data_IF_761171692306
#
_entry.id   IF_761171692306
#
_cell.length_a   1.000
_cell.length_b   1.000
_cell.length_c   1.000
_cell.angle_alpha   90.00
_cell.angle_beta   90.00
_cell.angle_gamma   90.00
#
_symmetry.space_group_name_H-M   'P 1'
#
loop_
_entity.id
_entity.type
_entity.pdbx_description
1 polymer ?
#
# COMPACT_ATOMS: atom_id res chain seq x y z
N UNK A 1 0.80 -38.69 23.49
CA UNK A 1 0.75 -36.73 23.52
C UNK A 1 1.19 -36.21 22.46
N UNK A 2 0.20 -36.37 21.34
CA UNK A 2 0.54 -36.21 19.86
C UNK A 2 -0.25 -35.26 19.72
N UNK A 3 -2.16 -35.00 19.79
CA UNK A 3 -2.74 -34.23 19.25
C UNK A 3 -3.08 -32.63 19.55
N UNK A 4 -2.27 -32.48 20.99
CA UNK A 4 -2.30 -30.67 21.20
C UNK A 4 -1.21 -29.78 20.67
N UNK A 5 -0.19 -30.58 19.42
CA UNK A 5 0.41 -29.63 18.37
C UNK A 5 -0.14 -29.18 17.23
N UNK A 6 -0.78 -30.23 16.23
CA UNK A 6 -1.58 -30.25 15.33
C UNK A 6 -2.54 -29.05 14.99
N UNK A 7 -3.55 -28.42 16.55
CA UNK A 7 -4.22 -27.57 16.68
C UNK A 7 -3.68 -26.04 16.64
N UNK A 8 -2.44 -25.99 17.16
CA UNK A 8 -1.90 -24.89 17.36
C UNK A 8 -1.22 -24.81 15.80
N UNK A 9 -0.40 -25.47 15.27
CA UNK A 9 -0.03 -24.80 13.85
C UNK A 9 -1.33 -24.36 12.85
N UNK A 10 -2.45 -24.91 13.05
CA UNK A 10 -3.76 -24.64 12.12
C UNK A 10 -4.34 -22.88 12.23
N UNK A 11 -4.08 -22.51 14.03
CA UNK A 11 -4.02 -21.12 14.21
C UNK A 11 -3.24 -20.26 13.86
N UNK A 12 -1.74 -20.70 14.01
CA UNK A 12 -0.60 -20.16 12.99
C UNK A 12 -0.61 -20.00 11.67
N UNK A 13 -1.18 -20.78 10.71
CA UNK A 13 -1.22 -20.62 9.84
C UNK A 13 -2.42 -19.61 8.96
N UNK A 14 -3.69 -19.49 10.19
CA UNK A 14 -4.90 -18.81 10.07
C UNK A 14 -4.61 -17.28 10.22
N UNK A 15 -3.67 -16.83 10.85
CA UNK A 15 -2.95 -15.87 11.45
C UNK A 15 -2.25 -15.00 10.12
N UNK A 16 -1.31 -15.70 9.24
CA UNK A 16 -0.34 -16.06 8.15
C UNK A 16 -1.27 -15.46 7.23
N UNK A 17 -2.02 -16.16 6.72
CA UNK A 17 -3.48 -15.40 5.53
C UNK A 17 -4.02 -14.22 5.73
N UNK A 18 -4.06 -13.66 7.15
CA UNK A 18 -4.66 -12.79 7.11
C UNK A 18 -3.49 -11.29 7.70
N UNK A 19 -2.39 -11.69 7.56
CA UNK A 19 -1.14 -10.40 6.97
C UNK A 19 -0.91 -10.61 5.94
N UNK A 20 -0.69 -11.73 5.14
CA UNK A 20 -0.41 -11.22 3.64
C UNK A 20 -1.76 -10.59 2.20
N UNK A 21 -3.17 -10.92 3.46
CA UNK A 21 -4.05 -9.90 2.48
C UNK A 21 -4.14 -8.84 2.31
N UNK A 22 -3.13 -7.71 3.75
CA UNK A 22 -3.27 -6.59 4.35
C UNK A 22 -2.87 -5.73 2.76
N UNK A 23 -3.21 -5.44 1.56
CA UNK A 23 -2.81 -4.84 1.01
C UNK A 23 -4.10 -4.70 -0.88
N UNK A 24 -5.20 -5.15 0.02
CA UNK A 24 -5.91 -4.82 -1.36
C UNK A 24 -6.55 -3.08 -1.37
N UNK A 25 -5.66 -2.60 -2.09
CA UNK A 25 -6.26 -1.34 -2.58
C UNK A 25 -7.28 -1.24 -2.99
N UNK A 26 -8.67 -0.68 -2.62
CA UNK A 26 -10.07 -0.51 -3.52
C UNK A 26 -9.33 -0.05 -4.70
N UNK A 27 -10.08 -0.67 -5.71
CA UNK A 27 -10.41 0.19 -7.59
C UNK A 27 -11.30 -0.26 -7.02
N UNK A 28 -12.59 0.97 -7.10
CA UNK A 28 -13.73 1.28 -7.27
C UNK A 28 -14.26 2.48 -7.80
N UNK A 29 -13.75 2.94 -8.17
CA UNK A 29 -15.48 4.11 -8.74
C UNK A 29 -14.96 4.51 -10.23
N UNK A 30 -15.65 4.67 -11.19
CA UNK A 30 -16.02 5.51 -12.31
C UNK A 30 -14.99 6.13 -12.64
N UNK A 31 -14.24 6.37 -13.53
CA UNK A 31 -12.50 6.75 -14.04
C UNK A 31 -12.12 6.03 -14.05
N UNK A 32 -10.61 5.58 -15.33
CA UNK A 32 -9.74 5.08 -15.06
C UNK A 32 -8.72 5.77 -13.85
N UNK A 33 -8.51 5.01 -12.87
CA UNK A 33 -7.40 5.61 -11.54
C UNK A 33 -6.43 4.52 -11.76
N UNK A 34 -5.63 5.62 -12.00
CA UNK A 34 -3.58 4.87 -11.86
C UNK A 34 -3.19 5.12 -11.39
N UNK A 35 -2.43 3.94 -10.29
CA UNK A 35 -2.00 4.17 -9.11
C UNK A 35 -0.27 3.74 -9.41
N UNK A 36 0.52 4.50 -9.14
CA UNK A 36 1.88 3.75 -8.92
C UNK A 36 2.83 4.43 -8.02
N UNK A 37 3.55 3.31 -7.40
CA UNK A 37 4.71 3.21 -6.23
C UNK A 37 5.84 3.35 -5.68
N UNK A 38 6.78 4.45 -5.33
CA UNK A 38 7.96 4.51 -5.60
C UNK A 38 8.58 4.38 -4.09
N UNK A 39 9.73 4.12 -3.90
CA UNK A 39 10.43 4.39 -3.05
C UNK A 39 11.17 5.43 -3.04
N UNK A 40 10.91 7.03 -2.25
CA UNK A 40 11.27 7.83 -2.16
C UNK A 40 11.44 8.41 -1.08
N UNK A 41 12.50 9.53 -0.65
CA UNK A 41 11.89 10.52 0.78
C UNK A 41 10.54 10.83 0.68
N UNK A 42 10.28 9.97 1.70
CA UNK A 42 8.59 10.32 2.07
C UNK A 42 8.95 11.28 3.89
N UNK A 43 10.58 11.52 4.25
CA UNK A 43 10.42 12.09 5.11
C UNK A 43 10.38 13.45 4.96
N UNK A 44 9.94 14.15 4.06
CA UNK A 44 9.48 15.33 3.66
C UNK A 44 7.88 14.92 2.52
N UNK A 45 6.69 15.58 3.29
CA UNK A 45 5.51 14.91 2.32
C UNK A 45 5.88 15.63 1.13
N UNK A 46 6.37 16.86 1.03
CA UNK A 46 6.46 17.84 -0.36
C UNK A 46 7.33 17.18 -1.05
N UNK A 47 8.46 16.00 -1.13
CA UNK A 47 8.81 15.62 -2.14
C UNK A 47 8.27 14.65 -2.92
N UNK A 48 7.47 13.67 -1.98
CA UNK A 48 6.56 13.01 -2.72
C UNK A 48 5.28 13.58 -3.59
N UNK A 49 4.94 15.09 -3.04
CA UNK A 49 3.50 15.79 -3.82
C UNK A 49 4.62 16.07 -4.97
N UNK A 50 5.66 16.76 -5.15
CA UNK A 50 6.51 17.38 -5.98
C UNK A 50 6.42 16.70 -7.06
N UNK A 51 7.00 15.09 -7.07
CA UNK A 51 6.97 14.19 -7.64
C UNK A 51 6.05 13.60 -8.63
N UNK A 52 5.05 13.50 -7.95
CA UNK A 52 3.38 13.33 -8.08
C UNK A 52 2.79 14.50 -9.08
N UNK A 53 2.87 15.16 -8.84
CA UNK A 53 2.82 16.21 -9.78
C UNK A 53 3.47 16.51 -10.88
N UNK A 54 4.96 16.33 -10.60
CA UNK A 54 5.64 16.72 -12.10
C UNK A 54 4.85 15.80 -12.74
N UNK A 55 4.97 14.45 -12.70
CA UNK A 55 5.26 13.16 -13.42
C UNK A 55 3.71 13.04 -14.06
N UNK A 56 2.60 12.99 -13.16
CA UNK A 56 1.03 12.94 -13.37
C UNK A 56 -0.10 14.04 -13.51
N UNK A 57 0.73 15.31 -13.20
CA UNK A 57 0.16 16.80 -12.86
C UNK A 57 -0.72 17.25 -11.37
N UNK A 58 -0.80 18.31 -11.71
CA UNK A 58 -1.32 18.71 -10.13
C UNK A 58 -2.97 18.81 -9.54
N UNK A 59 -3.32 17.38 -10.07
CA UNK A 59 -4.88 16.51 -9.96
C UNK A 59 -4.49 15.02 -9.86
N UNK A 60 -3.20 14.97 -9.29
CA UNK A 60 -2.68 13.17 -8.81
C UNK A 60 -2.92 13.58 -7.63
N UNK A 61 -2.60 12.80 -6.70
CA UNK A 61 -3.10 12.63 -5.29
C UNK A 61 -1.79 11.98 -4.72
N UNK A 62 -0.97 12.72 -3.89
CA UNK A 62 0.24 12.16 -3.26
C UNK A 62 0.05 11.21 -2.25
N UNK A 63 0.40 10.32 -1.77
CA UNK A 63 0.26 9.48 -0.25
C UNK A 63 1.46 9.30 0.16
N UNK A 64 1.75 9.47 1.61
CA UNK A 64 3.23 9.58 2.17
C UNK A 64 3.27 8.31 3.60
N UNK A 65 3.53 7.25 2.45
CA UNK A 65 4.34 6.05 3.98
C UNK A 65 5.30 6.59 4.58
N UNK A 66 5.34 7.34 6.09
CA UNK A 66 6.48 7.75 6.50
C UNK A 66 7.44 7.01 7.16
N UNK A 67 6.56 5.85 8.10
CA UNK A 67 7.06 5.04 8.72
C UNK A 67 7.75 3.90 7.90
N UNK A 68 7.47 3.71 6.68
CA UNK A 68 7.91 2.59 5.48
C UNK A 68 9.51 3.57 4.37
N UNK A 69 9.14 4.83 4.42
CA UNK A 69 9.52 5.81 2.97
C UNK A 69 9.36 5.23 1.94
N UNK A 70 7.70 5.29 1.52
CA UNK A 70 7.28 5.22 0.68
C UNK A 70 6.19 6.24 0.22
N UNK A 71 6.17 6.16 -1.09
CA UNK A 71 5.54 7.20 -1.56
C UNK A 71 4.04 6.54 -2.25
N UNK A 72 3.26 6.77 -2.30
CA UNK A 72 1.94 6.38 -3.17
C UNK A 72 1.86 7.50 -3.97
N UNK A 73 1.16 7.42 -5.46
CA UNK A 73 0.31 8.06 -6.78
C UNK A 73 -0.66 7.74 -7.07
N UNK A 74 -1.74 8.47 -7.12
CA UNK A 74 -2.92 8.34 -7.31
C UNK A 74 -3.18 9.16 -8.61
N UNK A 75 -3.63 8.81 -9.60
CA UNK A 75 -4.51 10.09 -11.15
C UNK A 75 -5.14 9.40 -11.53
N UNK A 76 -5.78 10.37 -12.24
CA UNK A 76 -7.13 9.81 -13.36
C UNK A 76 -5.72 9.61 -14.84
N UNK A 77 -5.88 8.38 -15.23
CA UNK A 77 -5.89 8.16 -16.71
C UNK A 77 -7.09 7.81 -17.55
#
# INVERSE_FOLDING_TARGET
>A
MAKMNTVVSFFFFAILIFFAGGGAMLNQVEGRTCNERWKHGCVIETDCQEKCWRDHGKNAIPGCEILINWCDCTWEC
#
